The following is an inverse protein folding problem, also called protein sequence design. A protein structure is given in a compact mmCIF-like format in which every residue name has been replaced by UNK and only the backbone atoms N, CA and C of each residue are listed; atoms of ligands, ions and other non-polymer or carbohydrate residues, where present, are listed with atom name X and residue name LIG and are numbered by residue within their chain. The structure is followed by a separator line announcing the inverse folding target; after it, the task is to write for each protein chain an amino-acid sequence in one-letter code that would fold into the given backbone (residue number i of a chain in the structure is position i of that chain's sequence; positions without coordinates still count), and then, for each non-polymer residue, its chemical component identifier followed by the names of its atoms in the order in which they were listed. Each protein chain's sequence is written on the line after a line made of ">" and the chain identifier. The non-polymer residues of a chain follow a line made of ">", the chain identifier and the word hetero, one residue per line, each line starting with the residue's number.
data_IF_170525565983
#
_entry.id   IF_170525565983
#
_cell.length_a   1.000
_cell.length_b   1.000
_cell.length_c   1.000
_cell.angle_alpha   90.00
_cell.angle_beta   90.00
_cell.angle_gamma   90.00
#
_symmetry.space_group_name_H-M   'P 1'
#
loop_
_entity.id
_entity.type
_entity.pdbx_description
1 polymer ?
#
# COMPACT_ATOMS: atom_id res chain seq x y z
N UNK A 1 -3.54 -14.99 3.70
CA UNK A 1 -4.62 -13.90 3.85
C UNK A 1 -4.68 -13.19 5.02
N UNK A 2 -4.57 -13.53 5.92
CA UNK A 2 -4.41 -13.74 7.65
C UNK A 2 -3.49 -12.29 8.44
N UNK A 3 -2.06 -12.74 7.26
CA UNK A 3 -0.90 -11.90 7.99
C UNK A 3 -0.98 -10.19 7.18
N UNK A 4 -1.25 -10.24 5.53
CA UNK A 4 -1.30 -8.93 5.28
C UNK A 4 -2.46 -8.27 5.61
N UNK A 5 -3.47 -8.77 6.21
CA UNK A 5 -4.36 -7.81 7.25
C UNK A 5 -4.06 -6.83 7.96
N UNK A 6 -3.58 -7.73 9.07
CA UNK A 6 -2.45 -6.91 10.19
C UNK A 6 -1.59 -6.15 9.73
N UNK A 7 -1.41 -6.18 8.60
CA UNK A 7 -0.89 -4.63 8.00
C UNK A 7 -1.33 -3.42 7.42
N UNK A 8 -2.58 -3.90 7.35
CA UNK A 8 -3.75 -2.45 6.97
C UNK A 8 -4.45 -2.17 8.18
N UNK A 9 -4.58 -0.28 8.24
CA UNK A 9 -5.32 -0.31 8.99
C UNK A 9 -6.86 -0.72 9.11
N UNK A 10 -7.94 -0.62 9.90
CA UNK A 10 -9.33 -1.18 9.89
C UNK A 10 -9.74 -0.55 9.48
N UNK A 11 -9.54 1.37 8.96
CA UNK A 11 -10.59 1.53 7.72
C UNK A 11 -9.89 1.55 6.08
N UNK A 12 -8.51 1.19 5.76
CA UNK A 12 -8.22 1.08 5.29
C UNK A 12 -8.65 -0.47 3.93
N UNK A 13 -8.59 -1.66 5.28
CA UNK A 13 -8.54 -3.04 5.42
C UNK A 13 -10.77 -2.71 4.18
N UNK A 14 -11.24 -2.41 5.10
CA UNK A 14 -12.87 -2.57 4.59
C UNK A 14 -12.45 -1.90 2.83
N UNK A 15 -11.93 -1.08 2.28
CA UNK A 15 -11.49 -0.06 1.15
C UNK A 15 -11.33 -1.47 0.16
N UNK A 16 -9.94 -1.45 0.60
CA UNK A 16 -9.34 -2.61 0.11
C UNK A 16 -9.71 -4.17 -0.28
N UNK A 17 -10.39 -5.15 0.76
CA UNK A 17 -11.47 -5.76 0.57
C UNK A 17 -12.38 -5.78 -0.88
N UNK A 18 -12.96 -4.60 -0.94
CA UNK A 18 -14.03 -4.16 -1.62
C UNK A 18 -13.68 -3.53 -3.04
N UNK A 19 -12.20 -3.65 -3.22
CA UNK A 19 -12.04 -3.07 -4.74
C UNK A 19 -11.64 -4.41 -5.46
N UNK A 20 -12.32 -3.81 -7.03
CA UNK A 20 -11.99 -5.18 -8.31
C UNK A 20 -10.69 -5.07 -8.80
N UNK A 21 -9.74 -3.95 -7.80
CA UNK A 21 -8.50 -4.55 -8.81
C UNK A 21 -7.77 -5.04 -7.26
N UNK A 22 -7.86 -5.90 -6.88
CA UNK A 22 -7.58 -6.70 -5.49
C UNK A 22 -6.08 -7.37 -5.76
N UNK A 23 -5.43 -7.10 -5.13
CA UNK A 23 -4.10 -8.05 -5.37
C UNK A 23 -4.09 -8.93 -4.98
N UNK A 24 -5.41 -9.87 -3.86
CA UNK A 24 -5.67 -11.10 -3.90
C UNK A 24 -6.22 -12.01 -5.45
N UNK A 25 -6.91 -11.12 -6.27
CA UNK A 25 -7.75 -12.15 -6.92
C UNK A 25 -7.69 -11.81 -8.49
N UNK A 26 -6.61 -10.69 -8.60
CA UNK A 26 -6.38 -10.26 -10.52
C UNK A 26 -4.98 -10.49 -10.72
N UNK A 27 -4.09 -10.56 -9.40
CA UNK A 27 -2.49 -10.59 -9.80
C UNK A 27 -2.35 -12.26 -10.23
N UNK A 28 -1.47 -12.28 -11.08
CA UNK A 28 -0.81 -13.11 -11.78
C UNK A 28 1.30 -13.53 -10.98
N UNK A 29 1.37 -12.91 -10.86
CA UNK A 29 2.74 -12.38 -10.80
C UNK A 29 3.26 -11.19 -10.06
N UNK A 30 4.10 -11.10 -9.36
CA UNK A 30 4.86 -9.54 -8.72
C UNK A 30 6.05 -9.94 -8.29
N UNK A 31 6.91 -9.35 -9.26
CA UNK A 31 8.40 -10.17 -9.25
C UNK A 31 9.57 -8.39 -9.25
N UNK A 32 10.79 -8.67 -9.37
CA UNK A 32 11.97 -7.66 -9.26
C UNK A 32 11.66 -6.72 -7.92
N UNK A 33 10.92 -6.79 -7.10
CA UNK A 33 10.55 -5.68 -5.80
C UNK A 33 11.77 -5.53 -5.19
N UNK A 34 11.51 -3.82 -5.48
CA UNK A 34 12.66 -2.79 -5.11
C UNK A 34 11.83 -1.86 -3.89
N UNK A 35 12.40 -2.28 -2.38
CA UNK A 35 11.62 -1.15 -1.66
C UNK A 35 12.47 -0.10 -1.59
N UNK A 36 12.09 0.97 -1.82
CA UNK A 36 12.67 2.46 -1.36
C UNK A 36 12.68 2.41 0.24
N UNK A 37 13.44 3.81 0.58
CA UNK A 37 13.40 4.39 1.62
C UNK A 37 12.62 5.24 2.48
N UNK A 38 11.81 5.18 3.34
CA UNK A 38 10.58 6.04 3.77
C UNK A 38 11.03 7.35 3.69
N UNK A 39 10.02 8.12 3.11
CA UNK A 39 9.73 9.71 3.14
C UNK A 39 8.79 10.06 3.90
N UNK A 40 9.77 11.08 4.92
CA UNK A 40 8.52 11.50 5.75
C UNK A 40 7.06 11.94 4.87
N UNK A 41 5.52 12.08 5.92
CA UNK A 41 4.64 12.16 5.22
C UNK A 41 4.29 13.05 6.31
N UNK A 42 3.66 14.37 5.48
CA UNK A 42 2.32 14.88 6.77
C UNK A 42 1.02 14.09 6.88
N UNK A 43 0.76 13.81 8.13
CA UNK A 43 -0.41 12.99 8.92
C UNK A 43 -2.11 13.62 8.40
N UNK A 44 -1.94 14.96 7.77
CA UNK A 44 -3.14 15.25 7.72
C UNK A 44 -3.37 15.29 6.26
N UNK A 45 -3.06 14.31 5.55
CA UNK A 45 -3.16 13.79 3.98
C UNK A 45 -3.44 12.43 3.87
N UNK A 46 -3.97 11.30 2.83
CA UNK A 46 -3.57 10.50 2.19
C UNK A 46 -4.04 9.25 3.37
N UNK A 47 -5.00 9.80 4.37
CA UNK A 47 -5.33 8.56 4.51
C UNK A 47 -4.65 8.30 6.11
N UNK A 48 -3.95 9.33 6.29
CA UNK A 48 -3.05 9.17 7.39
C UNK A 48 -3.86 10.01 8.77
N UNK A 49 -5.03 10.95 8.86
CA UNK A 49 -5.53 11.39 9.77
C UNK A 49 -5.81 10.76 11.58
N UNK A 50 -5.11 11.50 12.38
CA UNK A 50 -5.09 10.67 13.64
C UNK A 50 -4.17 10.31 13.62
N UNK A 51 -3.35 9.82 13.27
CA UNK A 51 -1.86 9.29 13.10
C UNK A 51 -0.90 10.40 13.99
N UNK A 52 -0.28 10.21 14.66
CA UNK A 52 1.09 11.26 14.93
C UNK A 52 2.41 10.97 13.77
N UNK A 53 2.45 9.84 13.26
CA UNK A 53 3.49 9.73 12.68
C UNK A 53 3.62 9.38 11.26
N UNK A 54 3.83 9.60 9.83
CA UNK A 54 3.43 8.87 8.09
C UNK A 54 4.71 9.05 7.65
N UNK A 55 4.92 8.51 6.88
CA UNK A 55 5.67 8.12 5.61
C UNK A 55 5.51 7.08 4.38
N UNK A 56 5.63 8.21 2.85
CA UNK A 56 5.07 7.17 2.05
C UNK A 56 6.80 6.19 1.65
N UNK A 57 6.73 5.16 1.69
CA UNK A 57 7.23 4.13 0.91
C UNK A 57 7.43 3.51 -0.59
N UNK A 58 7.88 4.00 -1.75
CA UNK A 58 7.66 3.25 -2.75
C UNK A 58 8.31 2.22 -3.01
N UNK A 59 7.86 1.86 -3.86
CA UNK A 59 8.44 0.51 -4.51
C UNK A 59 8.30 0.18 -5.89
N UNK A 60 9.26 -1.05 -6.25
CA UNK A 60 8.90 -0.64 -7.69
C UNK A 60 8.98 -2.58 -7.89
N UNK A 61 8.41 -2.78 -8.73
CA UNK A 61 8.58 -3.87 -9.47
C UNK A 61 7.70 -4.60 -10.55
N UNK A 62 7.51 -5.89 -11.07
CA UNK A 62 7.31 -6.30 -12.62
C UNK A 62 5.76 -6.26 -12.02
N UNK A 63 5.02 -6.34 -12.26
CA UNK A 63 3.39 -6.54 -12.31
C UNK A 63 2.80 -7.68 -13.54
N UNK A 64 2.40 -8.61 -13.06
CA UNK A 64 1.45 -9.26 -14.53
C UNK A 64 0.08 -9.79 -13.40
N UNK A 65 -1.35 -9.33 -14.57
CA UNK A 65 -2.59 -9.16 -14.21
C UNK A 65 -3.00 -10.14 -15.03
N UNK A 66 -4.28 -10.87 -14.54
CA UNK A 66 -5.15 -11.77 -15.02
C UNK A 66 -5.64 -10.96 -16.30
N UNK A 67 -6.67 -9.57 -15.55
CA UNK A 67 -7.10 -8.18 -16.36
C UNK A 67 -6.12 -7.57 -16.39
N UNK A 68 -6.15 -6.70 -17.76
CA UNK A 68 -5.18 -5.06 -16.89
C UNK A 68 -6.56 -3.84 -16.83
N UNK A 69 -5.97 -3.54 -15.72
CA UNK A 69 -7.78 -2.36 -15.24
C UNK A 69 -7.23 -1.28 -15.11
N UNK A 70 -6.21 -0.40 -13.94
CA UNK A 70 -5.88 0.56 -13.65
C UNK A 70 -4.21 0.70 -13.61
N UNK A 71 -3.40 -0.67 -13.53
CA UNK A 71 -2.54 -0.45 -13.66
C UNK A 71 -1.79 -1.44 -15.26
N UNK A 72 -0.93 -1.06 -16.01
CA UNK A 72 -0.31 -1.92 -16.78
C UNK A 72 0.45 -3.07 -16.24
N UNK A 73 0.71 -3.90 -17.24
CA UNK A 73 1.39 -5.42 -16.85
C UNK A 73 3.02 -4.68 -16.67
N UNK A 74 4.35 -5.26 -16.81
CA UNK A 74 5.08 -4.99 -16.40
C UNK A 74 5.49 -3.96 -15.85
N UNK A 75 6.76 -3.21 -15.81
CA UNK A 75 7.48 -2.39 -14.71
C UNK A 75 6.64 -1.34 -14.39
N UNK A 76 6.60 -1.54 -12.61
CA UNK A 76 5.41 -0.57 -11.82
C UNK A 76 6.02 0.17 -10.88
N UNK A 77 5.59 1.53 -10.76
CA UNK A 77 5.89 1.82 -8.75
C UNK A 77 4.86 2.07 -8.53
N UNK A 78 4.59 1.93 -7.28
CA UNK A 78 3.58 1.60 -6.19
C UNK A 78 4.52 2.70 -5.08
N UNK A 79 2.88 3.61 -4.83
CA UNK A 79 3.54 4.13 -3.02
C UNK A 79 2.91 3.51 -1.91
N UNK A 80 2.99 2.95 -0.68
CA UNK A 80 2.39 2.89 0.32
C UNK A 80 2.73 4.04 1.54
N UNK A 81 1.49 4.20 1.47
CA UNK A 81 1.39 5.26 2.92
C UNK A 81 1.04 4.46 4.27
N UNK A 82 2.48 4.63 5.15
CA UNK A 82 2.34 3.63 6.67
C UNK A 82 2.23 5.31 7.40
N UNK A 83 0.99 4.90 8.48
CA UNK A 83 1.07 5.41 9.61
C UNK A 83 1.25 4.56 10.85
N UNK A 84 1.28 5.45 11.95
CA UNK A 84 1.74 4.93 13.34
C UNK A 84 1.48 6.11 14.70
N UNK A 85 0.32 5.78 15.66
CA UNK A 85 0.75 6.31 16.90
C UNK A 85 2.18 6.75 17.58
N UNK A 86 2.93 5.58 17.47
CA UNK A 86 3.94 5.94 18.26
C UNK A 86 5.11 5.39 18.15
N UNK A 87 6.32 5.31 18.38
CA UNK A 87 7.51 5.00 17.83
C UNK A 87 7.80 3.13 18.29
N UNK A 88 6.86 2.70 19.33
CA UNK A 88 6.50 1.63 19.72
C UNK A 88 5.41 0.59 18.84
N UNK A 89 4.55 1.69 18.15
CA UNK A 89 3.73 0.73 17.49
C UNK A 89 3.91 0.31 15.82
N UNK A 90 3.60 -0.81 15.62
CA UNK A 90 3.46 -0.94 14.39
C UNK A 90 3.28 -0.33 13.16
N UNK A 91 3.77 -0.31 12.11
CA UNK A 91 3.27 0.63 10.88
C UNK A 91 2.19 -0.04 10.22
N UNK A 92 1.11 0.87 10.09
CA UNK A 92 0.18 0.22 9.08
C UNK A 92 0.32 0.83 7.85
N UNK A 93 -0.10 -0.27 6.82
CA UNK A 93 -1.13 0.60 5.61
C UNK A 93 -2.58 1.63 5.60
N UNK A 94 -2.16 2.99 5.59
CA UNK A 94 -3.46 3.27 5.72
C UNK A 94 -4.08 3.92 4.26
N UNK A 95 -3.31 4.13 3.16
CA UNK A 95 -3.22 4.19 1.80
C UNK A 95 -2.48 3.27 0.28
N UNK A 96 -2.38 3.40 -0.36
CA UNK A 96 -1.73 3.34 -1.50
C UNK A 96 -1.95 3.91 -2.82
N UNK A 97 -0.92 4.24 -3.82
CA UNK A 97 -1.25 4.78 -5.28
C UNK A 97 0.29 5.71 -5.05
N UNK A 98 -0.30 6.34 -6.44
CA UNK A 98 1.06 7.58 -7.03
C UNK A 98 0.57 8.61 -6.60
N UNK A 99 -1.08 8.85 -6.44
CA UNK A 99 -1.50 10.21 -6.44
C UNK A 99 -2.79 10.16 -7.55
#
# INVERSE_FOLDING_TARGET
>A
MEAAKRLLSPEFEQRFESSADSWFTNIVSITNIEVGGPVPEVPEGNGMSGYQQGVQVLTHFDLEQRTVVSMHNGATSWGYMLARESDGDPWLIVSQGMG
#
